data_IF_523047039238
#
_entry.id   IF_523047039238
#
_cell.length_a   1.000
_cell.length_b   1.000
_cell.length_c   1.000
_cell.angle_alpha   90.00
_cell.angle_beta   90.00
_cell.angle_gamma   90.00
#
_symmetry.space_group_name_H-M   'P 1'
#
loop_
_entity.id
_entity.type
_entity.pdbx_description
1 polymer ?
#
# COMPACT_ATOMS: atom_id res chain seq x y z
N UNK A 1 44.62 31.51 36.20
CA UNK A 1 44.18 30.22 36.38
C UNK A 1 43.32 30.07 36.36
N UNK A 2 42.20 30.40 37.44
CA UNK A 2 40.64 30.19 37.26
C UNK A 2 39.54 30.64 36.19
N UNK A 3 40.29 31.35 35.50
CA UNK A 3 38.99 31.84 34.32
C UNK A 3 38.99 30.93 33.56
N UNK A 4 40.36 30.41 32.91
CA UNK A 4 40.49 29.42 31.95
C UNK A 4 40.36 28.15 32.23
N UNK A 5 39.91 27.67 33.51
CA UNK A 5 39.02 26.22 34.09
C UNK A 5 37.53 26.65 33.63
N UNK A 6 37.26 27.43 33.97
CA UNK A 6 35.77 27.92 33.79
C UNK A 6 35.36 27.99 32.23
N UNK A 7 36.03 28.32 31.73
CA UNK A 7 35.62 28.46 30.02
C UNK A 7 35.76 26.80 29.21
N UNK A 8 37.04 25.89 30.25
CA UNK A 8 37.05 24.57 29.54
C UNK A 8 35.47 23.83 30.21
N UNK A 9 35.06 23.96 30.71
CA UNK A 9 33.32 23.30 31.71
C UNK A 9 32.66 24.01 31.15
N UNK A 10 32.58 24.75 30.60
CA UNK A 10 31.60 25.79 29.89
C UNK A 10 31.02 25.22 28.64
N UNK A 11 32.36 25.01 28.05
CA UNK A 11 32.51 24.38 26.43
C UNK A 11 32.23 22.90 26.74
N UNK A 12 32.63 22.14 27.52
CA UNK A 12 32.10 20.95 27.61
C UNK A 12 30.98 20.69 27.76
N UNK A 13 30.18 21.62 28.55
CA UNK A 13 28.55 21.57 28.64
C UNK A 13 28.22 21.66 27.35
N UNK A 14 28.48 22.15 26.23
CA UNK A 14 27.57 22.54 25.25
C UNK A 14 27.90 21.54 24.20
N UNK A 15 28.74 20.73 24.56
CA UNK A 15 28.91 19.41 23.58
C UNK A 15 27.98 18.07 23.48
N UNK A 16 27.26 18.07 25.07
CA UNK A 16 26.32 17.25 25.69
C UNK A 16 24.95 17.47 25.06
N UNK A 17 25.10 18.47 24.74
CA UNK A 17 22.97 19.32 24.61
C UNK A 17 22.91 19.16 23.00
N UNK A 18 23.44 18.06 22.12
CA UNK A 18 23.25 18.59 21.01
C UNK A 18 23.12 16.70 20.79
N UNK A 19 22.06 15.71 21.42
CA UNK A 19 21.78 14.57 21.20
C UNK A 19 20.47 14.07 22.36
N UNK A 20 19.45 15.07 21.75
CA UNK A 20 18.59 14.50 21.95
C UNK A 20 17.67 13.82 20.67
N UNK A 21 18.50 12.43 20.23
CA UNK A 21 17.94 11.51 19.76
C UNK A 21 16.60 11.28 20.31
N UNK A 22 15.30 11.73 19.84
CA UNK A 22 14.06 11.42 20.20
C UNK A 22 13.97 9.77 20.09
N UNK A 23 13.65 9.02 21.64
CA UNK A 23 13.78 7.81 21.49
C UNK A 23 12.15 7.42 21.33
N UNK A 24 12.11 7.43 20.08
CA UNK A 24 10.89 7.21 19.56
C UNK A 24 10.77 6.01 20.20
N UNK A 25 9.32 5.68 20.12
CA UNK A 25 8.68 4.11 20.77
C UNK A 25 9.51 3.12 20.22
N UNK A 26 10.29 2.07 21.29
CA UNK A 26 10.59 0.95 20.66
C UNK A 26 8.66 -0.30 20.58
N UNK A 27 8.37 0.73 19.67
CA UNK A 27 6.79 -0.32 19.12
C UNK A 27 7.65 -1.25 18.10
N UNK A 28 7.27 -2.94 18.46
CA UNK A 28 7.91 -3.71 17.54
C UNK A 28 8.61 -3.54 15.97
N UNK A 29 10.01 -3.96 16.38
CA UNK A 29 11.65 -3.93 16.04
C UNK A 29 11.27 -3.72 14.50
N UNK A 30 10.54 -3.54 13.63
CA UNK A 30 10.40 -3.99 12.29
C UNK A 30 10.18 -2.59 11.64
N UNK A 31 11.57 -2.07 10.89
CA UNK A 31 11.39 -1.17 10.23
C UNK A 31 11.30 -0.78 8.89
N UNK A 32 9.73 -0.58 8.84
CA UNK A 32 9.02 -0.43 7.27
C UNK A 32 9.69 1.04 6.43
N UNK A 33 9.89 0.84 5.06
CA UNK A 33 10.20 2.44 4.57
C UNK A 33 9.20 2.68 3.92
N UNK A 34 8.88 3.75 4.52
CA UNK A 34 7.91 4.94 3.68
C UNK A 34 8.03 5.31 2.57
N UNK A 35 7.04 4.91 1.75
CA UNK A 35 6.68 5.16 0.46
C UNK A 35 6.24 6.59 0.10
N UNK A 36 6.41 7.78 -0.81
CA UNK A 36 5.82 8.87 -1.12
C UNK A 36 5.04 8.71 -2.24
N UNK A 37 4.12 8.91 -2.29
CA UNK A 37 3.48 8.75 -3.58
C UNK A 37 3.09 10.31 -4.07
N UNK A 38 3.79 10.34 -4.94
CA UNK A 38 3.73 11.78 -5.66
C UNK A 38 2.92 11.82 -6.71
N UNK A 39 1.37 12.02 -6.33
CA UNK A 39 0.15 12.66 -7.49
C UNK A 39 0.40 13.88 -8.23
N UNK A 40 0.00 14.36 -9.36
CA UNK A 40 0.05 15.57 -10.27
C UNK A 40 -0.84 16.53 -9.21
N UNK A 41 -0.21 17.91 -9.12
CA UNK A 41 -0.93 18.81 -8.53
C UNK A 41 -2.27 19.42 -8.50
N UNK A 42 -2.62 18.91 -9.56
CA UNK A 42 -4.24 18.79 -9.83
C UNK A 42 -5.21 17.46 -9.82
N UNK A 43 -4.57 16.78 -9.18
CA UNK A 43 -5.50 15.75 -8.60
C UNK A 43 -5.82 15.57 -7.41
N UNK A 44 -7.12 15.26 -6.56
CA UNK A 44 -7.60 15.71 -5.50
C UNK A 44 -6.23 15.09 -4.41
N UNK A 45 -6.41 15.66 -3.29
CA UNK A 45 -5.50 14.95 -1.77
C UNK A 45 -5.64 14.11 -1.77
N UNK A 46 -4.29 12.81 -1.98
CA UNK A 46 -4.56 11.81 -1.67
C UNK A 46 -5.02 11.37 -0.09
N UNK A 47 -6.41 10.18 0.28
CA UNK A 47 -6.15 10.23 1.48
C UNK A 47 -5.48 8.62 1.65
N UNK A 48 -4.50 8.29 3.18
CA UNK A 48 -4.44 7.24 3.25
C UNK A 48 -4.48 7.02 4.71
N UNK A 49 -5.13 6.01 5.34
CA UNK A 49 -5.43 5.39 6.45
C UNK A 49 -4.28 5.71 7.27
N UNK A 50 -4.39 6.17 9.08
CA UNK A 50 -3.23 6.14 9.38
C UNK A 50 -2.84 4.60 9.58
N UNK A 51 -3.96 3.71 9.96
CA UNK A 51 -3.67 2.40 10.24
C UNK A 51 -2.98 1.36 8.92
N UNK A 52 -2.76 2.17 8.04
CA UNK A 52 -2.46 1.89 6.40
C UNK A 52 -1.41 2.56 5.69
N UNK A 53 -0.23 3.57 6.52
CA UNK A 53 0.59 3.84 5.60
C UNK A 53 1.36 3.61 4.27
N UNK A 54 1.42 4.05 3.19
CA UNK A 54 2.02 3.64 2.07
C UNK A 54 3.12 3.07 2.45
N UNK A 55 3.97 2.02 2.40
CA UNK A 55 5.48 1.71 2.93
C UNK A 55 6.01 0.54 1.58
N UNK A 56 6.90 0.59 1.12
CA UNK A 56 7.71 -0.37 -0.12
C UNK A 56 6.79 -1.39 0.47
N UNK A 57 7.53 -2.13 1.60
CA UNK A 57 6.67 -3.65 1.79
C UNK A 57 5.75 -3.91 1.60
N UNK A 58 4.54 -3.05 2.34
CA UNK A 58 3.41 -2.90 2.18
C UNK A 58 2.79 -2.62 0.36
N UNK A 59 3.28 -2.50 -0.40
CA UNK A 59 3.10 -2.30 -2.07
C UNK A 59 3.78 -3.40 -2.69
N UNK A 60 5.11 -3.95 -2.52
CA UNK A 60 5.77 -5.30 -3.08
C UNK A 60 4.73 -6.24 -2.25
N UNK A 61 3.95 -6.69 -1.02
CA UNK A 61 3.47 -7.62 -0.63
C UNK A 61 1.87 -7.81 -1.54
N UNK A 62 1.14 -6.26 -1.36
CA UNK A 62 0.08 -6.41 -2.56
C UNK A 62 0.31 -6.18 -4.08
N UNK A 63 1.16 -6.16 -4.59
CA UNK A 63 1.57 -6.43 -5.83
C UNK A 63 1.96 -8.34 -5.68
N UNK A 64 2.78 -8.51 -5.08
CA UNK A 64 2.59 -10.24 -5.10
C UNK A 64 1.12 -10.67 -5.10
N UNK A 65 0.37 -10.35 -4.19
CA UNK A 65 -0.99 -10.97 -4.10
C UNK A 65 -1.50 -10.69 -5.29
N UNK A 66 -1.47 -9.57 -5.67
CA UNK A 66 -2.60 -9.14 -6.99
C UNK A 66 -2.49 -9.92 -8.46
N UNK A 67 -1.15 -10.86 -8.58
CA UNK A 67 -0.50 -11.67 -9.28
C UNK A 67 -0.57 -13.43 -8.91
N UNK A 68 -0.37 -13.54 -8.21
CA UNK A 68 -0.89 -14.87 -7.31
C UNK A 68 -2.36 -15.36 -7.54
N UNK A 69 -2.19 -16.67 -7.96
CA UNK A 69 -3.05 -17.72 -8.06
C UNK A 69 -3.67 -17.87 -6.50
N UNK A 70 -2.44 -18.02 -5.67
CA UNK A 70 -2.86 -18.51 -4.30
C UNK A 70 -4.26 -17.51 -3.29
N UNK A 71 -4.30 -16.25 -4.18
CA UNK A 71 -5.26 -15.43 -3.85
C UNK A 71 -6.46 -16.20 -3.67
N UNK A 72 -6.74 -16.94 -4.51
CA UNK A 72 -7.78 -17.45 -4.38
C UNK A 72 -7.98 -19.37 -4.69
N UNK A 73 -8.04 -19.92 -3.72
CA UNK A 73 -8.09 -21.55 -3.95
C UNK A 73 -9.24 -22.14 -3.96
N UNK A 74 -10.22 -21.41 -3.37
CA UNK A 74 -11.75 -21.81 -3.30
C UNK A 74 -12.60 -20.91 -4.20
N UNK A 75 -14.19 -21.16 -4.34
CA UNK A 75 -14.59 -20.97 -4.74
C UNK A 75 -15.14 -20.72 -6.37
N UNK A 76 -15.55 -19.82 -6.81
CA UNK A 76 -15.68 -19.60 -8.19
C UNK A 76 -14.29 -19.04 -8.78
N UNK A 77 -14.06 -18.97 -8.22
CA UNK A 77 -12.60 -17.76 -8.95
C UNK A 77 -11.09 -18.34 -8.50
N UNK A 78 -11.36 -19.77 -8.27
CA UNK A 78 -10.27 -20.80 -7.70
C UNK A 78 -9.29 -20.86 -8.98
N UNK A 79 -7.92 -20.61 -8.33
CA UNK A 79 -6.70 -20.47 -9.52
C UNK A 79 -7.08 -19.41 -10.26
N UNK A 80 -7.24 -18.16 -9.82
CA UNK A 80 -7.20 -16.80 -10.29
C UNK A 80 -6.91 -15.98 -9.02
N UNK A 81 -6.41 -14.69 -9.80
CA UNK A 81 -6.51 -13.50 -9.31
C UNK A 81 -6.63 -12.83 -9.73
N UNK A 82 -6.56 -11.29 -9.33
CA UNK A 82 -7.00 -9.93 -9.51
C UNK A 82 -6.28 -9.81 -11.52
N UNK A 83 -4.80 -9.98 -11.45
CA UNK A 83 -4.37 -10.20 -12.80
C UNK A 83 -4.95 -10.86 -13.93
N UNK A 84 -5.57 -11.84 -13.32
CA UNK A 84 -6.25 -12.90 -13.93
C UNK A 84 -7.27 -12.46 -15.09
N UNK A 85 -8.04 -11.14 -14.69
CA UNK A 85 -9.27 -10.66 -15.17
C UNK A 85 -8.49 -9.14 -15.93
N UNK A 86 -7.26 -8.44 -14.85
CA UNK A 86 -7.10 -7.05 -15.08
C UNK A 86 -5.47 -7.20 -15.42
N UNK A 87 -5.77 -6.82 -17.26
CA UNK A 87 -4.18 -7.04 -17.63
C UNK A 87 -3.59 -6.33 -17.33
N UNK A 88 -2.64 -5.86 -17.27
CA UNK A 88 -1.59 -4.44 -17.14
C UNK A 88 -1.79 -3.84 -18.62
N UNK A 89 -0.84 -4.92 -19.65
CA UNK A 89 -1.00 -4.01 -20.65
C UNK A 89 -2.30 -3.50 -21.31
N UNK A 90 -3.39 -3.62 -20.55
CA UNK A 90 -4.25 -3.63 -21.32
C UNK A 90 -4.93 -2.20 -20.24
N UNK A 91 -4.70 -1.33 -19.69
CA UNK A 91 -4.45 -0.35 -18.38
C UNK A 91 -5.66 -1.18 -17.21
N UNK A 92 -4.75 -2.34 -16.83
CA UNK A 92 -5.50 -3.15 -15.84
C UNK A 92 -7.07 -3.17 -15.84
N UNK A 93 -7.54 -3.91 -17.36
CA UNK A 93 -8.53 -4.16 -17.55
C UNK A 93 -8.36 -5.08 -18.62
N UNK A 94 -9.75 -5.68 -19.46
CA UNK A 94 -9.73 -6.90 -20.45
C UNK A 94 -9.43 -6.50 -22.15
N UNK A 95 -8.67 -7.12 -22.58
CA UNK A 95 -8.86 -7.21 -23.93
C UNK A 95 -9.97 -7.09 -24.68
N UNK A 96 -10.38 -8.31 -24.03
CA UNK A 96 -11.83 -8.55 -25.02
C UNK A 96 -13.30 -7.83 -25.41
N UNK A 97 -13.39 -8.01 -26.66
CA UNK A 97 -14.49 -6.89 -27.05
C UNK A 97 -15.66 -7.33 -25.84
N UNK A 98 -16.89 -6.98 -25.61
CA UNK A 98 -18.01 -7.12 -25.40
C UNK A 98 -18.06 -7.43 -23.46
N UNK A 99 -16.75 -7.51 -22.90
CA UNK A 99 -16.53 -7.52 -21.52
C UNK A 99 -16.32 -7.06 -21.05
N UNK A 100 -16.90 -6.08 -20.19
CA UNK A 100 -16.53 -5.13 -19.44
C UNK A 100 -15.69 -5.37 -18.24
N UNK A 101 -14.82 -4.69 -17.98
CA UNK A 101 -13.72 -4.90 -17.09
C UNK A 101 -13.44 -3.27 -16.34
N UNK A 102 -13.76 -2.90 -15.48
CA UNK A 102 -13.50 -1.55 -15.18
C UNK A 102 -12.06 -1.64 -14.71
N UNK A 103 -11.34 -0.56 -14.81
CA UNK A 103 -9.28 -0.43 -14.92
C UNK A 103 -9.14 -0.35 -13.50
N UNK A 104 -8.37 -0.96 -12.87
CA UNK A 104 -7.61 -0.63 -11.70
C UNK A 104 -6.79 0.79 -11.03
N UNK A 105 -6.63 1.53 -12.46
CA UNK A 105 -5.90 2.37 -12.55
C UNK A 105 -6.43 4.13 -11.48
N UNK A 106 -5.99 4.75 -11.15
CA UNK A 106 -6.28 5.91 -9.93
C UNK A 106 -7.42 5.90 -9.08
N UNK A 107 -8.05 4.19 -8.53
CA UNK A 107 -8.84 3.81 -7.69
C UNK A 107 -8.55 4.63 -6.42
N UNK A 108 -7.40 5.09 -6.06
CA UNK A 108 -7.16 6.37 -4.62
C UNK A 108 -8.19 7.53 -4.61
N UNK A 109 -8.60 7.97 -5.35
CA UNK A 109 -9.47 9.16 -5.64
C UNK A 109 -11.16 8.35 -5.73
N UNK A 110 -11.37 7.22 -5.76
CA UNK A 110 -12.60 6.55 -6.03
C UNK A 110 -13.16 6.12 -4.76
N UNK A 111 -14.82 6.91 -4.74
CA UNK A 111 -15.36 6.59 -3.99
C UNK A 111 -16.74 5.61 -3.92
N UNK A 112 -16.56 5.11 -4.71
CA UNK A 112 -17.56 3.90 -4.92
C UNK A 112 -17.07 2.80 -5.94
N UNK A 113 -16.87 1.58 -5.44
CA UNK A 113 -16.03 0.86 -6.43
C UNK A 113 -17.25 -0.35 -6.78
N UNK A 114 -16.86 -1.25 -7.68
CA UNK A 114 -17.96 -2.36 -8.58
C UNK A 114 -18.41 -1.69 -9.44
N UNK A 115 -18.47 -2.40 -10.32
CA UNK A 115 -19.74 -1.90 -11.69
C UNK A 115 -20.81 -1.43 -11.12
N UNK A 116 -21.68 -1.53 -10.04
CA UNK A 116 -22.69 -1.32 -9.69
C UNK A 116 -22.54 0.09 -8.97
N UNK A 117 -21.07 0.30 -7.92
CA UNK A 117 -20.93 0.89 -6.89
C UNK A 117 -21.65 0.62 -5.80
N UNK A 118 -21.77 -0.84 -5.04
CA UNK A 118 -22.11 -2.15 -4.13
C UNK A 118 -20.95 -1.79 -3.41
N UNK A 119 -20.12 -1.58 -3.56
CA UNK A 119 -18.87 -0.75 -2.18
C UNK A 119 -18.78 0.54 -2.05
N UNK A 120 -18.76 1.13 -1.12
CA UNK A 120 -18.44 2.67 -0.85
C UNK A 120 -17.42 3.12 0.49
N UNK A 121 -17.08 3.36 -0.03
CA UNK A 121 -16.20 4.45 1.42
C UNK A 121 -13.84 4.36 0.63
N UNK A 122 -13.57 3.42 1.11
CA UNK A 122 -12.07 3.78 1.13
C UNK A 122 -11.62 2.08 -0.09
N UNK A 123 -10.30 2.38 -0.45
CA UNK A 123 -9.65 0.76 -0.93
C UNK A 123 -9.55 -0.04 -0.08
N UNK A 124 -9.39 0.09 1.63
CA UNK A 124 -9.60 -1.03 1.94
C UNK A 124 -11.14 -1.54 2.45
N UNK A 125 -12.19 -0.62 1.97
CA UNK A 125 -13.86 -1.55 2.40
C UNK A 125 -13.74 -2.34 0.80
N UNK A 126 -13.12 -1.84 -0.02
CA UNK A 126 -13.02 -3.12 -1.23
C UNK A 126 -12.49 -3.24 -1.65
N UNK A 127 -11.42 -3.65 -0.74
CA UNK A 127 -10.00 -4.88 -1.03
C UNK A 127 -10.74 -5.78 0.41
N UNK A 128 -11.35 -5.20 1.40
CA UNK A 128 -11.99 -6.50 2.11
C UNK A 128 -13.17 -7.07 1.76
N UNK A 129 -13.78 -6.45 0.59
CA UNK A 129 -14.86 -7.49 -0.37
C UNK A 129 -14.35 -8.27 -0.92
N UNK A 130 -13.35 -7.67 -1.93
CA UNK A 130 -12.48 -8.63 -3.04
C UNK A 130 -12.01 -9.59 -1.91
N UNK A 131 -11.30 -9.41 -0.95
CA UNK A 131 -10.73 -10.72 -0.34
C UNK A 131 -11.51 -11.49 0.36
N UNK A 132 -13.41 -11.45 1.24
CA UNK A 132 -13.88 -11.72 1.97
C UNK A 132 -15.06 -12.53 1.19
N UNK A 133 -15.24 -12.02 -0.08
CA UNK A 133 -16.51 -12.36 -0.56
C UNK A 133 -16.01 -12.14 -1.98
N UNK A 134 -15.57 -12.32 -2.42
CA UNK A 134 -14.84 -12.48 -4.01
C UNK A 134 -14.20 -13.29 -4.53
N UNK A 135 -12.68 -13.15 -3.93
CA UNK A 135 -11.83 -14.18 -3.98
C UNK A 135 -12.11 -14.99 -2.75
N UNK A 136 -12.80 -15.34 -1.86
CA UNK A 136 -12.69 -16.02 -0.53
C UNK A 136 -11.54 -16.83 -0.01
N UNK A 137 -10.21 -15.54 0.10
CA UNK A 137 -9.23 -15.93 0.54
C UNK A 137 -9.21 -17.09 1.72
N UNK A 138 -8.43 -17.58 1.51
CA UNK A 138 -8.05 -18.87 2.71
C UNK A 138 -6.45 -18.45 3.36
N UNK A 139 -6.78 -17.35 4.02
CA UNK A 139 -5.40 -17.29 5.09
C UNK A 139 -4.35 -18.20 5.12
N UNK A 140 -4.93 -19.76 5.72
CA UNK A 140 -4.31 -20.58 5.78
C UNK A 140 -3.26 -21.87 5.11
N UNK A 141 -3.71 -21.06 3.00
CA UNK A 141 -3.04 -21.25 2.64
C UNK A 141 -1.88 -20.43 1.97
N UNK A 142 -2.22 -19.40 2.38
CA UNK A 142 -0.60 -18.08 2.52
C UNK A 142 0.01 -18.38 3.62
N UNK A 143 -0.40 -18.73 4.37
CA UNK A 143 0.23 -18.92 5.79
C UNK A 143 0.93 -20.00 6.02
N UNK A 144 0.65 -21.06 5.10
CA UNK A 144 1.58 -22.34 4.86
C UNK A 144 2.86 -22.03 4.30
N UNK A 145 3.14 -20.56 3.46
CA UNK A 145 3.98 -20.78 2.42
C UNK A 145 5.14 -19.56 3.31
N UNK A 146 6.43 -20.03 3.47
CA UNK A 146 7.41 -19.11 4.02
C UNK A 146 7.81 -17.86 3.83
N UNK A 147 7.42 -17.96 2.42
CA UNK A 147 7.56 -16.78 1.41
C UNK A 147 6.74 -15.74 1.99
N UNK A 148 5.30 -15.99 1.92
CA UNK A 148 4.39 -15.18 2.34
C UNK A 148 4.58 -14.85 4.04
N UNK A 149 4.67 -15.85 4.97
CA UNK A 149 4.90 -15.33 5.98
C UNK A 149 6.24 -14.57 6.50
N UNK A 150 7.05 -14.18 5.71
CA UNK A 150 8.37 -13.53 5.41
C UNK A 150 7.63 -11.80 4.99
N UNK A 151 7.01 -11.98 3.91
CA UNK A 151 6.79 -10.58 3.25
C UNK A 151 5.93 -10.19 4.77
N UNK A 152 4.47 -10.92 5.22
CA UNK A 152 3.63 -10.35 5.87
C UNK A 152 4.48 -9.91 7.04
N UNK A 153 5.13 -10.43 7.95
CA UNK A 153 6.37 -10.12 8.54
C UNK A 153 7.34 -8.52 8.36
N UNK A 154 7.80 -8.85 7.07
CA UNK A 154 8.16 -7.51 6.55
C UNK A 154 7.28 -6.23 6.54
N UNK A 155 6.16 -6.70 5.93
CA UNK A 155 5.08 -5.24 5.98
C UNK A 155 4.29 -4.72 7.10
N UNK A 156 4.05 -5.97 7.80
CA UNK A 156 3.47 -5.39 8.97
C UNK A 156 3.58 -5.84 10.78
N UNK A 157 5.08 -6.51 10.27
CA UNK A 157 5.48 -7.08 11.99
C UNK A 157 4.97 -8.26 11.97
N UNK A 158 3.69 -8.89 11.37
CA UNK A 158 3.33 -10.33 12.08
C UNK A 158 3.32 -11.14 11.14
N UNK A 159 3.38 -12.41 11.52
CA UNK A 159 3.78 -13.62 11.36
C UNK A 159 2.11 -14.49 10.66
N UNK A 160 1.52 -13.81 11.69
CA UNK A 160 0.00 -14.78 11.75
C UNK A 160 -0.49 -13.39 10.55
N UNK A 161 -1.14 -14.12 9.30
CA UNK A 161 -2.01 -13.82 8.53
C UNK A 161 -3.07 -14.05 8.46
N UNK A 162 -3.88 -12.34 8.43
CA UNK A 162 -5.14 -12.24 8.30
C UNK A 162 -6.10 -11.32 7.01
N UNK A 163 -7.23 -11.70 6.94
CA UNK A 163 -8.02 -11.21 5.99
C UNK A 163 -7.60 -9.85 5.48
N UNK A 164 -7.52 -9.38 6.75
CA UNK A 164 -7.68 -7.89 6.98
C UNK A 164 -6.06 -7.36 6.72
N UNK A 165 -5.18 -8.18 6.99
CA UNK A 165 -3.41 -7.50 6.54
C UNK A 165 -4.04 -8.21 5.35
N UNK A 166 -4.15 -8.90 4.50
CA UNK A 166 -4.17 -8.90 3.01
C UNK A 166 -5.30 -7.79 2.22
N UNK A 167 -6.09 -7.67 2.78
CA UNK A 167 -6.73 -6.36 1.77
C UNK A 167 -6.17 -5.06 2.50
N UNK A 168 -5.62 -4.73 3.29
CA UNK A 168 -4.61 -4.01 3.50
C UNK A 168 -3.29 -3.67 2.64
N UNK A 169 -2.63 -4.72 2.27
CA UNK A 169 -1.63 -4.73 1.26
C UNK A 169 -2.03 -4.43 -0.08
N UNK A 170 -3.28 -5.28 -0.61
CA UNK A 170 -3.68 -4.98 -1.76
C UNK A 170 -4.48 -3.27 -1.87
N UNK A 171 -4.66 -2.70 -0.57
CA UNK A 171 -5.35 -1.69 -1.04
C UNK A 171 -4.14 -0.74 -1.28
N UNK A 172 -2.60 -0.71 -0.58
CA UNK A 172 -1.72 -0.37 -1.14
C UNK A 172 -1.01 -0.40 -2.34
N UNK A 173 -0.95 -1.14 -2.55
CA UNK A 173 -0.90 -1.72 -4.36
C UNK A 173 -1.58 -0.95 -4.98
N UNK A 174 -2.99 -1.18 -4.89
CA UNK A 174 -3.75 -0.22 -5.58
C UNK A 174 -3.62 1.16 -5.83
N UNK A 175 -3.25 1.68 -4.60
CA UNK A 175 -3.13 3.43 -3.78
C UNK A 175 -1.60 3.60 -5.07
N UNK A 176 -0.87 3.06 -5.37
CA UNK A 176 0.04 2.71 -5.96
C UNK A 176 0.07 2.99 -7.69
N UNK A 177 -1.12 2.04 -8.13
CA UNK A 177 -1.40 2.81 -9.76
C UNK A 177 -2.45 3.91 -10.59
N UNK A 178 -1.27 4.57 -10.28
CA UNK A 178 -1.50 5.65 -10.78
C UNK A 178 -1.13 6.23 -12.42
N UNK A 179 -2.39 6.58 -13.13
CA UNK A 179 -1.78 6.96 -14.31
C UNK A 179 -2.28 8.55 -14.44
N UNK A 180 -1.61 9.39 -15.38
CA UNK A 180 -1.60 10.49 -14.57
C UNK A 180 -0.30 11.33 -16.65
N UNK A 181 -0.34 10.37 -17.25
CA UNK A 181 0.40 10.80 -18.62
C UNK A 181 -0.40 10.50 -19.67
N UNK A 182 -1.67 10.99 -20.06
CA UNK A 182 -2.45 10.87 -20.52
C UNK A 182 -2.20 12.58 -21.51
N UNK A 183 -2.69 12.74 -22.86
CA UNK A 183 -2.54 13.93 -23.09
C UNK A 183 -3.58 14.91 -22.21
N UNK A 184 -4.43 14.34 -22.11
CA UNK A 184 -5.23 15.39 -21.53
C UNK A 184 -4.23 15.92 -19.45
N UNK A 185 -4.06 15.01 -18.98
CA UNK A 185 -2.92 15.41 -18.42
C UNK A 185 -1.94 16.42 -18.65
N UNK A 186 -1.32 16.23 -19.71
CA UNK A 186 -0.21 16.69 -20.08
C UNK A 186 -0.80 18.39 -20.06
N UNK A 187 -2.02 18.35 -20.72
CA UNK A 187 -2.53 19.57 -21.08
C UNK A 187 -2.74 19.96 -19.53
N UNK A 188 -3.20 19.57 -18.11
CA UNK A 188 -3.71 20.40 -17.97
C UNK A 188 -2.22 20.89 -16.72
N UNK A 189 -1.20 19.78 -17.01
CA UNK A 189 0.37 20.25 -16.38
C UNK A 189 0.69 21.54 -17.13
N UNK A 190 0.38 21.89 -17.68
CA UNK A 190 0.99 23.30 -18.89
C UNK A 190 -0.13 24.47 -18.59
N UNK A 191 -0.95 24.29 -17.75
CA UNK A 191 -2.12 25.34 -17.63
C UNK A 191 -1.93 26.52 -16.40
N UNK A 192 -0.17 26.09 -16.23
CA UNK A 192 0.14 27.05 -14.90
C UNK A 192 0.64 28.10 -15.04
#
# INVERSE_FOLDING_TARGET
MRSKILLCILLSIAVFACKRDSIEELGSGIRTTPFDLHAPHYFPLLEVPADNPLTVEGIQLGRYLYYDTLLSTNGPFAGRSCSSCHFQSNSFSVPTPGVAVLPHVNLAWSRNFLWTGKVSGTLEDVMRFEVEEFFEVDVNVLQSSPDYRARFLAAYGQEIITQELVAKALAQWFRRMVSSNSKFDRYLSYTE
#
